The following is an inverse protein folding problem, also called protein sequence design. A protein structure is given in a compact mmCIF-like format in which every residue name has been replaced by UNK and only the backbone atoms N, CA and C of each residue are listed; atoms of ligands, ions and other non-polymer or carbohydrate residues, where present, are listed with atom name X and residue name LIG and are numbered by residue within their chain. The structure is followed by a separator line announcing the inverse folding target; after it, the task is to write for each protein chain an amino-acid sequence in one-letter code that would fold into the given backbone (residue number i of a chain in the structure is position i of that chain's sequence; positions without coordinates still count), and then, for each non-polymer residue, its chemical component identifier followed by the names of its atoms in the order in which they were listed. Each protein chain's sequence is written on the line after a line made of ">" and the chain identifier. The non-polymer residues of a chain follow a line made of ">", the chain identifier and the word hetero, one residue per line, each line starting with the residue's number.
data_IF_089079578082
#
_entry.id   IF_089079578082
#
_cell.length_a   1.000
_cell.length_b   1.000
_cell.length_c   1.000
_cell.angle_alpha   90.00
_cell.angle_beta   90.00
_cell.angle_gamma   90.00
#
_symmetry.space_group_name_H-M   'P 1'
#
loop_
_entity.id
_entity.type
_entity.pdbx_description
1 polymer ?
#
# COMPACT_ATOMS: atom_id res chain seq x y z
N UNK A 1 -27.50 -38.39 -15.82
CA UNK A 1 -28.31 -38.67 -15.35
C UNK A 1 -27.79 -39.99 -13.98
N UNK A 2 -27.12 -39.40 -12.74
CA UNK A 2 -27.27 -40.66 -11.85
C UNK A 2 -27.39 -40.04 -10.54
N UNK A 3 -28.17 -39.74 -9.78
CA UNK A 3 -28.14 -39.36 -8.54
C UNK A 3 -28.70 -41.28 -7.68
N UNK A 4 -28.18 -41.03 -7.02
CA UNK A 4 -27.67 -42.54 -5.81
C UNK A 4 -27.50 -42.27 -4.15
N UNK A 5 -28.40 -41.42 -3.70
CA UNK A 5 -29.32 -41.98 -2.50
C UNK A 5 -28.09 -41.79 -1.56
N UNK A 6 -28.59 -41.04 -0.24
CA UNK A 6 -28.30 -40.89 1.05
C UNK A 6 -28.55 -42.08 2.01
N UNK A 7 -27.31 -42.31 2.78
CA UNK A 7 -27.77 -43.27 3.80
C UNK A 7 -27.15 -42.44 5.19
N UNK A 8 -27.85 -42.62 6.05
CA UNK A 8 -27.53 -41.35 7.23
C UNK A 8 -26.08 -42.35 8.42
N UNK A 9 -25.61 -41.25 8.53
CA UNK A 9 -25.01 -41.34 10.37
C UNK A 9 -24.57 -42.31 11.18
N UNK A 10 -23.47 -42.17 11.67
CA UNK A 10 -23.33 -42.41 13.59
C UNK A 10 -22.30 -41.31 13.76
N UNK A 11 -22.62 -40.86 14.74
CA UNK A 11 -21.84 -40.10 15.43
C UNK A 11 -21.03 -40.44 16.40
N UNK A 12 -20.27 -39.48 16.77
CA UNK A 12 -19.26 -39.40 17.42
C UNK A 12 -17.68 -38.77 17.31
N UNK A 13 -17.81 -37.38 17.75
CA UNK A 13 -17.44 -36.58 19.33
C UNK A 13 -15.93 -35.96 19.00
N UNK A 14 -16.12 -34.61 19.31
CA UNK A 14 -15.17 -33.36 19.83
C UNK A 14 -13.95 -33.83 19.41
N UNK A 15 -13.51 -32.64 18.50
CA UNK A 15 -12.73 -31.32 18.40
C UNK A 15 -13.04 -29.71 18.23
N UNK A 16 -13.27 -29.11 19.63
CA UNK A 16 -12.63 -28.48 19.30
C UNK A 16 -12.24 -26.79 19.17
N UNK A 17 -12.63 -25.98 18.72
CA UNK A 17 -12.56 -24.77 18.16
C UNK A 17 -13.41 -24.10 16.68
N UNK A 18 -14.96 -23.90 17.74
CA UNK A 18 -15.64 -22.85 16.53
C UNK A 18 -14.38 -21.41 17.01
N UNK A 19 -13.29 -21.20 16.27
CA UNK A 19 -12.77 -19.87 16.18
C UNK A 19 -14.07 -18.89 15.14
N UNK A 20 -15.33 -18.84 15.57
CA UNK A 20 -15.94 -17.18 14.73
C UNK A 20 -15.60 -16.37 15.19
N UNK A 21 -15.11 -15.36 14.07
CA UNK A 21 -15.05 -14.25 14.41
C UNK A 21 -16.04 -13.05 13.09
N UNK A 22 -17.55 -13.47 13.76
CA UNK A 22 -18.37 -12.33 13.14
C UNK A 22 -18.21 -11.37 14.36
N UNK A 23 -17.27 -10.43 14.28
CA UNK A 23 -17.93 -9.41 15.30
C UNK A 23 -17.43 -8.33 14.41
N UNK A 24 -18.40 -7.19 13.76
CA UNK A 24 -17.91 -6.43 12.83
C UNK A 24 -17.27 -5.36 13.99
N UNK A 25 -16.27 -4.76 13.70
CA UNK A 25 -15.92 -3.36 14.31
C UNK A 25 -15.59 -2.30 13.41
N UNK A 26 -17.05 -1.53 13.85
CA UNK A 26 -17.42 -0.11 12.76
C UNK A 26 -16.08 1.01 13.20
N UNK A 27 -15.97 1.93 12.04
CA UNK A 27 -15.05 2.50 11.52
C UNK A 27 -14.22 3.25 13.08
N UNK A 28 -12.95 3.09 12.73
CA UNK A 28 -11.85 4.08 13.32
C UNK A 28 -11.35 4.76 12.21
N UNK A 29 -10.94 5.59 11.69
CA UNK A 29 -10.49 6.38 11.11
C UNK A 29 -8.46 6.11 10.92
N UNK A 30 -7.81 5.85 9.85
CA UNK A 30 -6.24 5.64 10.15
C UNK A 30 -6.32 7.08 10.59
N UNK A 31 -6.39 7.96 11.38
CA UNK A 31 -6.42 8.89 11.95
C UNK A 31 -5.07 8.29 12.91
N UNK A 32 -4.13 7.90 12.85
CA UNK A 32 -2.97 7.71 13.17
C UNK A 32 -2.36 9.31 12.78
N UNK A 33 -2.20 10.24 13.73
CA UNK A 33 -1.80 11.25 13.30
C UNK A 33 -0.11 11.45 13.55
N UNK A 34 0.44 10.58 12.29
CA UNK A 34 1.87 11.49 12.15
C UNK A 34 2.06 12.47 11.94
N UNK A 35 1.93 13.06 12.83
CA UNK A 35 2.04 14.78 11.95
C UNK A 35 3.81 14.55 12.09
N UNK A 36 4.39 14.02 11.33
CA UNK A 36 5.46 14.63 10.62
C UNK A 36 4.80 15.62 9.41
N UNK A 37 4.90 16.52 9.89
CA UNK A 37 4.11 18.19 9.70
C UNK A 37 5.30 18.10 8.70
N UNK A 38 5.17 18.06 7.18
CA UNK A 38 6.08 19.10 6.38
C UNK A 38 5.95 18.25 4.91
N UNK A 39 4.97 17.47 4.63
CA UNK A 39 4.89 17.07 3.75
C UNK A 39 3.56 18.04 2.84
N UNK A 40 3.91 18.91 1.68
CA UNK A 40 2.83 19.77 0.93
C UNK A 40 1.70 18.93 0.78
N UNK A 41 0.96 19.55 -0.16
CA UNK A 41 -0.35 18.62 -0.51
C UNK A 41 -0.28 17.54 -0.80
N UNK A 42 -0.88 16.38 -0.46
CA UNK A 42 -1.68 15.35 -0.80
C UNK A 42 -0.07 14.20 -1.40
N UNK A 43 1.32 14.42 -0.64
CA UNK A 43 1.56 13.20 -1.33
C UNK A 43 1.90 11.84 -1.16
N UNK A 44 1.78 11.12 -2.47
CA UNK A 44 1.30 10.01 -2.19
C UNK A 44 0.11 9.86 -2.76
N UNK A 45 -0.60 10.00 -3.48
CA UNK A 45 -1.91 10.27 -3.95
C UNK A 45 -1.78 9.60 -5.87
N UNK A 46 -0.68 9.82 -6.11
CA UNK A 46 -0.38 9.41 -7.62
C UNK A 46 -0.35 10.32 -8.67
N UNK A 47 -0.54 11.31 -8.03
CA UNK A 47 -0.71 12.47 -9.29
C UNK A 47 0.32 13.99 -8.41
N UNK A 48 1.17 14.69 -9.64
CA UNK A 48 1.76 15.08 -9.72
C UNK A 48 1.34 16.36 -9.35
N UNK A 49 1.01 17.26 -8.38
CA UNK A 49 0.65 18.46 -8.11
C UNK A 49 1.41 19.49 -8.74
N UNK A 50 1.06 21.11 -8.72
CA UNK A 50 2.07 21.99 -8.86
C UNK A 50 3.17 22.18 -7.83
N UNK A 51 2.60 21.84 -6.45
CA UNK A 51 3.66 21.95 -5.71
C UNK A 51 4.49 20.73 -5.08
N UNK A 52 4.74 19.50 -5.96
CA UNK A 52 5.57 18.60 -5.81
C UNK A 52 6.30 18.21 -7.27
N UNK A 53 7.04 17.47 -6.77
CA UNK A 53 8.27 17.04 -7.68
C UNK A 53 8.23 16.32 -8.26
N UNK A 54 7.50 15.22 -7.63
CA UNK A 54 7.11 13.68 -8.05
C UNK A 54 6.08 13.17 -6.59
N UNK A 55 5.53 12.21 -7.31
CA UNK A 55 4.49 11.48 -6.33
C UNK A 55 4.53 9.73 -6.04
N UNK A 56 5.16 9.23 -5.07
CA UNK A 56 5.59 8.15 -4.82
C UNK A 56 6.41 7.52 -6.12
N UNK A 57 5.89 7.06 -6.79
CA UNK A 57 6.58 6.29 -7.87
C UNK A 57 6.68 6.89 -9.53
N UNK A 58 5.50 7.86 -9.29
CA UNK A 58 5.49 8.56 -10.38
C UNK A 58 6.57 9.93 -10.29
N UNK A 59 7.58 9.62 -11.22
CA UNK A 59 8.53 11.03 -10.91
C UNK A 59 8.40 11.98 -12.21
N UNK A 60 7.06 11.99 -12.74
CA UNK A 60 6.96 12.58 -13.60
C UNK A 60 7.77 12.55 -14.92
N UNK A 61 7.80 11.54 -15.66
CA UNK A 61 9.34 11.04 -16.57
C UNK A 61 10.97 11.70 -16.24
N UNK A 62 10.97 11.91 -15.20
CA UNK A 62 12.05 12.30 -15.00
C UNK A 62 13.32 10.98 -13.95
N UNK A 63 14.53 10.97 -14.52
CA UNK A 63 15.42 10.21 -13.91
C UNK A 63 16.83 10.86 -13.47
N UNK A 64 17.22 10.43 -13.34
CA UNK A 64 18.79 10.67 -12.43
C UNK A 64 20.07 11.33 -14.07
N UNK A 65 19.58 10.88 -14.95
CA UNK A 65 20.27 10.78 -16.38
C UNK A 65 19.43 12.17 -16.74
N UNK A 66 18.25 12.35 -16.75
CA UNK A 66 17.24 13.37 -17.46
C UNK A 66 18.05 14.41 -17.05
N UNK A 67 18.30 14.55 -15.26
CA UNK A 67 18.61 15.20 -14.23
C UNK A 67 20.23 16.06 -14.35
N UNK A 68 20.76 14.93 -15.69
CA UNK A 68 22.37 15.30 -15.89
C UNK A 68 22.88 14.47 -14.79
N UNK A 69 22.35 14.18 -13.38
CA UNK A 69 23.31 13.43 -12.19
C UNK A 69 23.88 11.62 -12.48
N UNK A 70 23.94 11.51 -13.67
CA UNK A 70 24.42 10.16 -13.95
C UNK A 70 23.60 8.91 -14.19
N UNK A 71 24.11 7.87 -13.72
CA UNK A 71 23.30 6.68 -13.60
C UNK A 71 22.85 6.61 -12.27
N UNK A 72 21.85 5.63 -11.85
CA UNK A 72 21.26 5.44 -10.55
C UNK A 72 19.72 5.42 -11.14
N UNK A 73 19.32 5.23 -9.48
CA UNK A 73 17.66 4.97 -8.90
C UNK A 73 17.19 6.59 -8.64
N UNK A 74 16.50 7.53 -9.30
CA UNK A 74 15.99 8.40 -8.59
C UNK A 74 14.80 8.09 -7.68
N UNK A 75 14.40 8.28 -6.98
CA UNK A 75 13.19 8.01 -6.10
C UNK A 75 12.64 9.07 -5.84
N UNK A 76 11.48 9.11 -4.86
CA UNK A 76 10.92 10.10 -4.36
C UNK A 76 10.68 9.88 -3.29
N UNK A 77 10.91 11.31 -1.81
CA UNK A 77 10.96 11.05 -0.81
C UNK A 77 9.44 11.36 -0.53
N UNK A 78 9.15 11.00 1.17
CA UNK A 78 8.17 11.48 1.26
C UNK A 78 7.47 12.78 2.13
N UNK A 79 8.31 13.43 0.84
CA UNK A 79 7.63 14.83 1.20
C UNK A 79 7.49 15.32 -0.30
N UNK A 80 7.44 14.46 -1.20
CA UNK A 80 7.09 14.87 -2.89
C UNK A 80 8.35 15.34 -3.35
N UNK A 81 9.62 15.52 -3.01
CA UNK A 81 10.93 16.12 -3.35
C UNK A 81 11.51 14.78 -4.55
N UNK A 82 12.28 15.34 -5.40
CA UNK A 82 13.56 14.38 -6.02
C UNK A 82 14.15 13.86 -5.05
N UNK A 83 14.73 12.20 -4.46
CA UNK A 83 15.54 12.13 -3.44
C UNK A 83 16.80 11.57 -4.87
N UNK A 84 17.93 12.07 -4.82
CA UNK A 84 18.72 12.16 -5.67
C UNK A 84 20.20 11.20 -4.92
N UNK A 85 19.74 10.87 -3.82
CA UNK A 85 20.79 9.95 -2.65
C UNK A 85 21.15 8.80 -3.12
N UNK A 86 19.94 8.28 -4.13
CA UNK A 86 20.12 6.75 -5.29
C UNK A 86 20.69 6.87 -6.83
N UNK A 87 21.32 8.33 -7.29
CA UNK A 87 21.87 8.63 -8.07
C UNK A 87 23.43 8.49 -7.90
N UNK A 88 24.42 7.82 -9.18
CA UNK A 88 25.67 7.70 -9.43
C UNK A 88 26.12 8.69 -10.23
N UNK A 89 26.89 9.71 -9.90
CA UNK A 89 27.36 10.82 -11.17
C UNK A 89 28.51 10.62 -10.22
#
# INVERSE_FOLDING_TARGET
>A
MEHRAATRARAAARAAGSSGSDSGSGSSGSDSGSGSSSGGPSCGDGVIELDEECDGDDLGGFDCASLGLGDGTLTCTAQCYFDLGGCSG
#
